data_IF_763515725394
#
_entry.id   IF_763515725394
#
_cell.length_a   1.000
_cell.length_b   1.000
_cell.length_c   1.000
_cell.angle_alpha   90.00
_cell.angle_beta   90.00
_cell.angle_gamma   90.00
#
_symmetry.space_group_name_H-M   'P 1'
#
loop_
_entity.id
_entity.type
_entity.pdbx_description
1 polymer ?
#
# COMPACT_ATOMS: atom_id res chain seq x y z
N UNK A 1 -7.09 -26.78 -33.85
CA UNK A 1 -5.38 -26.06 -33.06
C UNK A 1 -5.68 -24.92 -32.12
N UNK A 2 -6.47 -25.38 -31.52
CA UNK A 2 -6.87 -24.49 -29.94
C UNK A 2 -5.98 -23.34 -30.11
N UNK A 3 -6.08 -22.28 -30.19
CA UNK A 3 -5.34 -21.33 -29.69
C UNK A 3 -5.16 -20.42 -28.42
N UNK A 4 -4.64 -21.31 -28.13
CA UNK A 4 -4.08 -21.02 -26.48
C UNK A 4 -3.95 -19.43 -26.01
N UNK A 5 -5.45 -18.98 -25.75
CA UNK A 5 -5.67 -17.54 -24.87
C UNK A 5 -5.71 -17.73 -23.41
N UNK A 6 -4.87 -17.64 -22.43
CA UNK A 6 -5.82 -17.90 -20.94
C UNK A 6 -4.43 -17.04 -20.23
N UNK A 7 -3.37 -16.73 -20.19
CA UNK A 7 -2.44 -16.33 -19.20
C UNK A 7 -2.50 -14.68 -18.87
N UNK A 8 -2.90 -13.73 -20.09
CA UNK A 8 -3.36 -12.44 -19.62
C UNK A 8 -4.23 -12.53 -19.25
N UNK A 9 -4.83 -12.74 -19.50
CA UNK A 9 -6.41 -12.41 -19.05
C UNK A 9 -6.77 -13.44 -17.71
N UNK A 10 -6.02 -14.08 -16.78
CA UNK A 10 -5.85 -14.41 -15.80
C UNK A 10 -5.49 -13.54 -14.77
N UNK A 11 -4.54 -12.82 -15.47
CA UNK A 11 -3.57 -11.61 -14.67
C UNK A 11 -4.47 -10.69 -14.17
N UNK A 12 -5.51 -10.20 -15.03
CA UNK A 12 -6.14 -9.00 -15.03
C UNK A 12 -8.03 -9.50 -13.87
N UNK A 13 -7.94 -10.98 -13.50
CA UNK A 13 -8.85 -11.27 -12.66
C UNK A 13 -7.80 -10.98 -11.27
N UNK A 14 -7.21 -11.51 -11.15
CA UNK A 14 -6.29 -11.76 -10.28
C UNK A 14 -6.03 -10.54 -8.45
N UNK A 15 -6.68 -11.25 -7.49
CA UNK A 15 -7.06 -10.23 -6.28
C UNK A 15 -5.19 -9.93 -5.72
N UNK A 16 -5.07 -8.18 -5.61
CA UNK A 16 -4.18 -8.24 -4.58
C UNK A 16 -3.38 -9.42 -3.51
N UNK A 17 -4.53 -10.20 -3.08
CA UNK A 17 -3.91 -11.18 -2.37
C UNK A 17 -3.47 -12.17 -2.16
N UNK A 18 -3.94 -12.80 -3.93
CA UNK A 18 -3.25 -13.99 -4.34
C UNK A 18 -1.93 -13.82 -4.91
N UNK A 19 -1.58 -12.29 -5.43
CA UNK A 19 -0.16 -11.38 -5.80
C UNK A 19 0.89 -11.79 -4.83
N UNK A 20 0.18 -11.09 -3.58
CA UNK A 20 1.08 -11.61 -2.25
C UNK A 20 1.60 -13.24 -2.15
N UNK A 21 0.55 -14.09 -2.49
CA UNK A 21 1.13 -15.32 -1.92
C UNK A 21 1.86 -15.54 -3.03
N UNK A 22 1.01 -15.54 -4.31
CA UNK A 22 1.85 -16.28 -5.33
C UNK A 22 3.93 -15.74 -5.19
N UNK A 23 3.94 -14.10 -4.90
CA UNK A 23 5.32 -13.83 -4.38
C UNK A 23 6.09 -14.45 -3.32
N UNK A 24 4.89 -15.00 -2.27
CA UNK A 24 5.39 -15.68 -1.10
C UNK A 24 6.48 -17.27 -1.30
N UNK A 25 5.47 -17.54 -2.62
CA UNK A 25 5.55 -18.87 -3.21
C UNK A 25 7.06 -18.74 -4.28
N UNK A 26 7.33 -17.70 -4.32
CA UNK A 26 8.30 -17.51 -5.13
C UNK A 26 8.64 -17.37 -6.23
N UNK A 27 7.17 -16.66 -6.86
CA UNK A 27 6.63 -16.86 -8.65
C UNK A 27 7.58 -15.48 -8.84
N UNK A 28 8.31 -15.52 -9.25
CA UNK A 28 9.25 -14.02 -10.13
C UNK A 28 8.15 -12.97 -10.67
N UNK A 29 7.39 -13.33 -11.26
CA UNK A 29 6.17 -12.14 -11.97
C UNK A 29 5.45 -11.69 -11.04
N UNK A 30 5.13 -12.57 -10.10
CA UNK A 30 4.18 -11.73 -8.94
C UNK A 30 4.94 -10.50 -8.35
N UNK A 31 6.53 -11.52 -7.78
CA UNK A 31 7.28 -10.48 -6.90
C UNK A 31 7.88 -9.05 -7.62
N UNK A 32 7.98 -9.29 -9.51
CA UNK A 32 7.85 -8.08 -9.93
C UNK A 32 7.47 -7.09 -9.71
N UNK A 33 5.86 -7.81 -10.38
CA UNK A 33 4.52 -6.64 -9.39
C UNK A 33 4.49 -5.97 -8.17
N UNK A 34 5.02 -6.70 -7.52
CA UNK A 34 4.81 -6.25 -6.25
C UNK A 34 6.05 -5.16 -6.03
N UNK A 35 7.32 -5.46 -6.07
CA UNK A 35 8.66 -4.65 -6.02
C UNK A 35 7.85 -3.31 -7.24
N UNK A 36 7.30 -3.35 -8.23
CA UNK A 36 7.09 -2.33 -9.18
C UNK A 36 6.37 -1.35 -8.52
N UNK A 37 4.26 -2.28 -7.55
CA UNK A 37 3.85 -1.67 -6.97
C UNK A 37 4.19 -0.50 -5.99
N UNK A 38 4.96 -1.78 -5.16
CA UNK A 38 5.11 -1.14 -3.80
C UNK A 38 6.05 0.14 -3.79
N UNK A 39 7.28 0.02 -4.75
CA UNK A 39 8.02 1.42 -5.18
C UNK A 39 7.62 2.63 -5.72
N UNK A 40 6.49 2.56 -6.64
CA UNK A 40 5.53 3.68 -6.84
C UNK A 40 4.64 4.25 -5.79
N UNK A 41 4.26 3.26 -4.36
CA UNK A 41 3.41 3.58 -3.65
C UNK A 41 4.35 4.53 -2.73
N UNK A 42 6.07 4.09 -2.50
CA UNK A 42 6.83 4.23 -1.58
C UNK A 42 7.35 5.90 -2.14
N UNK A 43 7.19 5.99 -3.42
CA UNK A 43 7.62 7.56 -3.79
C UNK A 43 6.21 8.37 -3.34
N UNK A 44 4.92 8.32 -3.81
CA UNK A 44 3.81 8.50 -3.36
C UNK A 44 4.09 9.10 -1.64
N UNK A 45 4.51 7.95 -0.96
CA UNK A 45 4.45 8.51 0.67
C UNK A 45 5.86 9.45 0.70
N UNK A 46 6.56 9.24 -0.13
CA UNK A 46 8.45 9.87 -0.10
C UNK A 46 7.44 11.27 -0.23
N UNK A 47 6.60 11.76 -1.61
CA UNK A 47 6.04 12.86 -2.07
C UNK A 47 5.20 13.44 -0.99
N UNK A 48 4.44 12.88 -0.36
CA UNK A 48 3.46 13.28 0.96
C UNK A 48 4.10 13.65 1.86
N UNK A 49 5.30 12.96 2.73
CA UNK A 49 5.95 13.38 3.15
C UNK A 49 6.81 14.82 2.89
N UNK A 50 7.02 15.14 1.85
CA UNK A 50 8.14 16.17 1.53
C UNK A 50 7.37 17.30 1.38
N UNK A 51 6.13 17.15 1.06
CA UNK A 51 4.81 18.21 0.66
C UNK A 51 4.61 18.64 2.22
N UNK A 52 3.88 17.46 2.86
CA UNK A 52 3.35 18.41 4.02
C UNK A 52 3.83 18.18 5.34
N UNK A 53 5.45 17.38 5.43
CA UNK A 53 6.33 17.59 6.60
C UNK A 53 5.17 16.81 7.34
N UNK A 54 4.09 15.37 7.48
CA UNK A 54 3.24 15.05 9.03
C UNK A 54 4.13 13.91 9.93
N UNK A 55 3.85 14.48 10.85
CA UNK A 55 4.23 13.19 12.03
C UNK A 55 3.80 11.83 11.51
N UNK A 56 2.64 11.84 10.69
CA UNK A 56 2.80 10.17 10.51
C UNK A 56 2.03 10.05 9.17
N UNK A 57 2.04 9.33 8.68
CA UNK A 57 1.39 8.55 7.51
C UNK A 57 0.72 7.17 7.98
N UNK A 58 -0.39 6.91 7.10
CA UNK A 58 -1.09 6.22 8.11
C UNK A 58 -1.53 5.09 6.64
N UNK A 59 -1.09 3.86 6.54
CA UNK A 59 -1.57 3.07 5.37
C UNK A 59 -2.54 1.86 5.63
N UNK A 60 -3.76 1.94 4.99
CA UNK A 60 -4.95 1.23 4.92
C UNK A 60 -5.39 0.57 3.94
N UNK A 61 -6.62 0.14 3.94
CA UNK A 61 -7.30 -0.63 2.61
C UNK A 61 -6.39 -2.40 2.75
N UNK A 62 -6.74 -3.15 1.62
CA UNK A 62 -6.77 -4.01 1.45
C UNK A 62 -4.58 -4.74 1.05
N UNK A 63 -4.06 -3.22 0.93
CA UNK A 63 -2.20 -2.96 0.54
C UNK A 63 -2.00 -3.74 1.99
N UNK A 64 -2.71 -3.11 2.91
CA UNK A 64 -1.79 -2.84 4.34
C UNK A 64 -1.73 -4.58 5.35
N UNK A 65 -2.36 -5.23 4.65
CA UNK A 65 -2.83 -6.98 4.91
C UNK A 65 -1.54 -7.61 4.31
N UNK A 66 -0.97 -6.85 3.25
CA UNK A 66 0.57 -7.33 2.64
C UNK A 66 1.63 -7.78 3.68
N UNK A 67 2.06 -7.04 5.21
CA UNK A 67 2.50 -7.03 5.89
C UNK A 67 3.76 -6.79 5.58
N UNK A 68 4.85 -7.29 6.63
CA UNK A 68 6.13 -6.16 6.22
C UNK A 68 6.55 -5.96 5.16
N UNK A 69 6.93 -6.55 4.21
CA UNK A 69 7.04 -6.49 2.74
C UNK A 69 6.53 -4.85 2.22
N UNK A 70 5.37 -4.76 2.28
CA UNK A 70 4.50 -3.19 2.22
C UNK A 70 5.56 -2.14 3.13
N UNK A 71 5.70 -2.45 4.49
CA UNK A 71 5.84 -1.25 4.81
C UNK A 71 7.51 -1.13 4.65
N UNK A 72 8.35 -2.16 4.56
CA UNK A 72 9.82 -2.19 4.16
C UNK A 72 9.97 -1.67 2.97
N UNK A 73 9.35 -1.95 1.92
CA UNK A 73 9.59 -1.26 0.58
C UNK A 73 9.47 -0.08 0.88
N UNK A 74 8.51 0.43 1.22
CA UNK A 74 7.78 2.06 1.13
C UNK A 74 9.12 2.88 2.21
N UNK A 75 9.53 1.83 3.00
CA UNK A 75 10.73 2.98 4.20
C UNK A 75 11.90 3.20 3.38
N UNK A 76 12.19 1.75 2.76
CA UNK A 76 13.43 1.93 1.70
C UNK A 76 13.23 3.14 1.04
N UNK A 77 12.33 2.91 0.16
CA UNK A 77 12.32 4.01 -1.34
C UNK A 77 11.92 5.76 -0.39
N UNK A 78 11.20 5.99 0.52
CA UNK A 78 11.26 7.36 0.97
C UNK A 78 12.69 7.31 2.28
N UNK A 79 13.37 6.73 2.39
CA UNK A 79 14.81 6.37 2.80
C UNK A 79 15.46 7.31 1.76
N UNK A 80 15.62 6.92 0.55
CA UNK A 80 15.97 6.94 -0.46
C UNK A 80 16.27 8.69 -0.82
N UNK A 81 14.96 8.78 -1.18
CA UNK A 81 14.89 9.59 -2.00
C UNK A 81 14.00 11.16 -1.17
N UNK A 82 13.76 10.87 0.04
CA UNK A 82 12.81 12.16 0.86
C UNK A 82 14.45 12.92 1.74
N UNK A 83 14.15 13.96 2.25
CA UNK A 83 15.40 14.48 3.10
C UNK A 83 15.51 13.34 4.38
N UNK A 84 16.42 12.89 4.86
CA UNK A 84 17.22 12.30 5.82
C UNK A 84 15.52 12.52 6.96
N UNK A 85 15.89 14.22 7.63
CA UNK A 85 15.08 14.57 8.47
C UNK A 85 13.77 14.73 8.49
N UNK A 86 13.63 14.60 7.68
CA UNK A 86 11.77 14.15 7.20
C UNK A 86 11.40 12.91 7.32
N UNK A 87 12.35 12.10 6.78
CA UNK A 87 12.38 10.42 6.60
C UNK A 87 12.01 9.88 8.13
N UNK A 88 12.99 10.43 8.93
CA UNK A 88 13.29 10.13 10.61
C UNK A 88 12.04 10.85 11.18
N UNK A 89 11.87 12.00 10.56
CA UNK A 89 10.64 12.25 11.96
C UNK A 89 9.09 11.73 11.46
N UNK A 90 8.94 11.53 10.53
CA UNK A 90 7.50 11.04 9.97
C UNK A 90 7.28 9.36 10.08
N UNK A 91 5.80 8.99 10.80
CA UNK A 91 6.14 7.86 11.30
C UNK A 91 5.10 6.95 10.12
N UNK A 92 6.04 5.88 9.77
CA UNK A 92 4.73 5.13 8.83
C UNK A 92 4.32 4.13 9.03
N UNK A 93 2.78 3.88 9.58
CA UNK A 93 2.01 2.79 10.13
C UNK A 93 1.12 2.38 9.62
N UNK A 94 0.66 0.99 9.75
CA UNK A 94 -0.92 0.45 9.44
C UNK A 94 -2.24 1.08 10.46
N UNK A 95 -3.02 0.98 9.67
CA UNK A 95 -4.37 1.64 10.31
C UNK A 95 -4.97 0.68 11.39
N UNK A 96 -5.43 1.22 12.41
CA UNK A 96 -5.83 0.15 13.39
C UNK A 96 -6.75 -0.05 13.56
N UNK A 97 -7.92 0.76 12.61
CA UNK A 97 -9.56 0.50 12.42
C UNK A 97 -9.98 -0.81 11.13
N UNK A 98 -8.03 -1.52 10.86
CA UNK A 98 -8.56 -2.38 10.15
C UNK A 98 -8.82 -1.87 8.39
N UNK A 99 -9.73 -2.28 7.45
CA UNK A 99 -9.76 -2.43 6.39
C UNK A 99 -11.55 -2.21 5.89
N UNK A 100 -12.26 -2.53 6.91
CA UNK A 100 -13.80 -2.50 6.16
C UNK A 100 -14.55 -1.86 6.74
N UNK A 101 -14.04 -1.25 8.23
CA UNK A 101 -14.84 -0.74 8.84
C UNK A 101 -14.55 1.17 9.00
N UNK A 102 -13.66 1.59 8.31
CA UNK A 102 -12.90 2.55 8.28
C UNK A 102 -13.35 3.63 7.90
N UNK A 103 -14.02 3.41 6.55
CA UNK A 103 -14.63 4.14 5.92
C UNK A 103 -16.27 4.65 6.38
N UNK A 104 -16.78 3.87 6.91
CA UNK A 104 -17.76 4.03 7.65
C UNK A 104 -18.15 4.75 8.94
N UNK A 105 -17.19 4.37 10.05
CA UNK A 105 -16.60 4.86 11.61
C UNK A 105 -16.53 6.47 11.00
N UNK A 106 -15.88 6.86 9.79
CA UNK A 106 -15.39 8.07 9.28
C UNK A 106 -16.30 9.24 8.91
N UNK A 107 -17.73 8.15 8.39
CA UNK A 107 -19.29 9.07 7.80
C UNK A 107 -19.80 8.86 8.75
N UNK A 108 -20.09 7.97 9.88
CA UNK A 108 -20.91 8.22 11.25
C UNK A 108 -20.16 9.37 12.07
N UNK A 109 -18.62 9.47 12.07
CA UNK A 109 -18.04 10.60 13.02
C UNK A 109 -18.03 11.74 12.57
N UNK A 110 -18.31 11.81 11.21
CA UNK A 110 -18.33 13.52 9.97
C UNK A 110 -20.03 13.76 10.68
N UNK A 111 -21.08 12.67 10.24
CA UNK A 111 -22.44 13.20 11.06
C UNK A 111 -22.38 13.60 11.99
N UNK A 112 -22.14 13.18 13.59
CA UNK A 112 -22.09 13.18 14.62
C UNK A 112 -21.28 15.09 14.85
N UNK A 113 -20.31 15.34 13.96
CA UNK A 113 -19.20 16.50 14.16
C UNK A 113 -20.43 17.48 13.33
N UNK A 114 -21.31 17.06 12.45
CA UNK A 114 -22.07 18.04 11.80
C UNK A 114 -23.38 18.14 11.99
N UNK A 115 -23.87 17.66 13.71
CA UNK A 115 -25.13 17.41 13.73
C UNK A 115 -25.00 18.27 14.77
N UNK A 116 -24.64 19.44 15.05
CA UNK A 116 -24.78 20.51 15.77
C UNK A 116 -25.03 22.22 15.45
#
# INVERSE_FOLDING_TARGET
MEIQRPAVFKLLQMKTAEVFQAAKQGDAVASRILDTSLNYLGICVANMIAIFDPEMVIIGGGVSKGGDIVFNKIKEVVNTICFKAMAESCKIITAALGTDDAGVMGAVALAVIESK
#
